data_IF_189754926817
#
_entry.id   IF_189754926817
#
_cell.length_a   1.000
_cell.length_b   1.000
_cell.length_c   1.000
_cell.angle_alpha   90.00
_cell.angle_beta   90.00
_cell.angle_gamma   90.00
#
_symmetry.space_group_name_H-M   'P 1'
#
loop_
_entity.id
_entity.type
_entity.pdbx_description
1 polymer ?
#
# COMPACT_ATOMS: atom_id res chain seq x y z
N UNK A 1 9.59 -10.45 -12.65
CA UNK A 1 8.22 -10.74 -12.33
C UNK A 1 7.82 -9.63 -10.82
N UNK A 2 8.18 -8.50 -10.44
CA UNK A 2 7.50 -7.28 -10.25
C UNK A 2 6.30 -6.86 -10.76
N UNK A 3 6.45 -6.91 -11.88
CA UNK A 3 4.84 -6.84 -12.83
C UNK A 3 3.30 -7.09 -12.32
N UNK A 4 3.48 -8.49 -11.70
CA UNK A 4 2.63 -9.25 -11.35
C UNK A 4 2.17 -8.84 -10.27
N UNK A 5 2.44 -8.87 -9.29
CA UNK A 5 1.79 -8.37 -8.30
C UNK A 5 1.37 -6.97 -8.22
N UNK A 6 1.99 -5.84 -8.79
CA UNK A 6 1.51 -4.71 -8.88
C UNK A 6 0.42 -4.44 -9.96
N UNK A 7 0.01 -5.20 -10.85
CA UNK A 7 -0.80 -5.60 -12.09
C UNK A 7 -2.18 -5.58 -11.36
N UNK A 8 -2.35 -6.54 -9.67
CA UNK A 8 -3.63 -6.96 -8.96
C UNK A 8 -3.96 -5.65 -7.82
N UNK A 9 -2.96 -5.31 -7.37
CA UNK A 9 -2.71 -4.09 -6.09
C UNK A 9 -3.42 -2.85 -6.64
N UNK A 10 -2.62 -2.26 -8.12
CA UNK A 10 -3.38 -1.11 -8.52
C UNK A 10 -4.37 -0.97 -8.75
N UNK A 11 -4.79 -2.39 -9.09
CA UNK A 11 -6.09 -2.67 -9.73
C UNK A 11 -7.43 -2.67 -9.08
N UNK A 12 -6.68 -3.37 -8.04
CA UNK A 12 -8.16 -3.75 -6.79
C UNK A 12 -8.40 -2.46 -6.26
N UNK A 13 -7.42 -1.32 -6.12
CA UNK A 13 -7.25 -0.10 -5.44
C UNK A 13 -8.00 0.81 -6.67
N UNK A 14 -8.03 0.83 -8.14
CA UNK A 14 -8.88 1.52 -9.00
C UNK A 14 -10.62 0.87 -8.75
N UNK A 15 -10.44 -0.09 -8.28
CA UNK A 15 -11.82 -0.80 -8.63
C UNK A 15 -12.69 -0.86 -7.22
N UNK A 16 -12.03 -0.68 -5.94
CA UNK A 16 -12.48 -0.47 -4.60
C UNK A 16 -13.22 0.92 -4.54
N UNK A 17 -11.96 1.41 -4.74
CA UNK A 17 -12.63 3.14 -5.35
C UNK A 17 -13.91 3.46 -5.72
N UNK A 18 -14.25 2.19 -6.63
CA UNK A 18 -15.57 2.79 -7.07
C UNK A 18 -16.77 2.45 -5.94
N UNK A 19 -16.65 1.81 -5.09
CA UNK A 19 -17.85 1.54 -4.04
C UNK A 19 -17.36 1.90 -2.42
N UNK A 20 -16.79 3.05 -2.37
CA UNK A 20 -16.64 3.78 -1.46
C UNK A 20 -17.64 5.43 -1.27
N UNK A 21 -18.34 5.66 -2.41
CA UNK A 21 -19.70 6.64 -2.39
C UNK A 21 -20.19 6.52 -2.41
N UNK A 22 -20.45 6.68 -0.58
CA UNK A 22 -21.66 7.19 0.03
C UNK A 22 -21.99 7.52 1.89
N UNK A 23 -21.77 8.90 1.90
CA UNK A 23 -22.33 9.99 1.52
C UNK A 23 -21.70 11.07 2.31
N UNK A 24 -21.66 12.30 1.23
CA UNK A 24 -21.33 13.80 2.27
C UNK A 24 -22.43 14.77 2.34
N UNK A 25 -22.48 15.15 3.35
CA UNK A 25 -23.10 16.65 3.47
C UNK A 25 -21.85 17.84 3.82
N UNK A 26 -21.51 18.80 2.91
CA UNK A 26 -20.69 19.57 3.61
C UNK A 26 -20.15 20.21 1.96
N UNK A 27 -20.04 21.37 2.05
CA UNK A 27 -19.73 22.34 0.99
C UNK A 27 -20.49 21.66 -0.30
N UNK A 28 -20.82 23.53 -1.31
CA UNK A 28 -21.84 23.03 -2.32
C UNK A 28 -22.35 21.70 -2.79
N UNK A 29 -23.54 21.09 -2.27
CA UNK A 29 -23.71 19.78 -2.99
C UNK A 29 -24.01 19.32 -4.41
N UNK A 30 -23.97 20.56 -5.60
CA UNK A 30 -23.84 20.76 -6.69
C UNK A 30 -22.26 20.46 -7.24
N UNK A 31 -21.39 21.08 -6.86
CA UNK A 31 -20.32 21.09 -6.91
C UNK A 31 -19.37 19.64 -6.32
N UNK A 32 -20.02 19.28 -5.48
CA UNK A 32 -19.55 17.81 -5.00
C UNK A 32 -20.03 16.35 -5.66
N UNK A 33 -21.12 16.92 -6.11
CA UNK A 33 -22.00 15.95 -7.58
C UNK A 33 -21.18 16.03 -8.52
N UNK A 34 -20.49 17.09 -8.58
CA UNK A 34 -20.16 17.29 -9.88
C UNK A 34 -18.79 16.80 -10.21
N UNK A 35 -17.96 16.62 -8.80
CA UNK A 35 -16.46 16.27 -8.62
C UNK A 35 -16.55 14.80 -8.48
N UNK A 36 -18.16 14.09 -8.04
CA UNK A 36 -18.14 12.85 -7.78
C UNK A 36 -18.02 12.16 -9.04
N UNK A 37 -19.25 12.59 -10.26
CA UNK A 37 -19.28 11.99 -11.47
C UNK A 37 -17.85 12.57 -12.27
N UNK A 38 -17.40 13.29 -12.27
CA UNK A 38 -15.90 13.79 -12.66
C UNK A 38 -14.73 12.47 -12.20
N UNK A 39 -14.69 12.24 -11.23
CA UNK A 39 -14.05 11.05 -10.56
C UNK A 39 -14.22 9.70 -11.39
N UNK A 40 -15.32 9.44 -11.25
CA UNK A 40 -16.11 8.47 -11.95
C UNK A 40 -15.97 8.41 -13.32
N UNK A 41 -15.91 8.83 -13.88
CA UNK A 41 -15.40 9.17 -15.26
C UNK A 41 -14.13 9.15 -15.44
N UNK A 42 -12.77 9.82 -15.16
CA UNK A 42 -11.42 9.42 -14.49
C UNK A 42 -11.08 7.99 -14.43
N UNK A 43 -12.32 7.25 -13.62
CA UNK A 43 -11.63 5.90 -13.14
C UNK A 43 -11.81 4.68 -14.40
N UNK A 44 -13.07 4.93 -14.54
CA UNK A 44 -13.46 4.39 -15.82
C UNK A 44 -12.46 4.41 -17.32
N UNK A 45 -11.55 5.40 -17.46
CA UNK A 45 -11.21 5.97 -18.73
C UNK A 45 -10.15 5.10 -18.24
N UNK A 46 -9.26 4.77 -16.95
CA UNK A 46 -8.35 4.48 -16.54
C UNK A 46 -8.31 2.67 -16.48
N UNK A 47 -9.64 2.22 -16.41
CA UNK A 47 -9.91 1.23 -16.32
C UNK A 47 -9.66 0.08 -17.87
N UNK A 48 -10.33 1.24 -18.60
CA UNK A 48 -11.10 0.78 -20.54
C UNK A 48 -9.26 0.36 -21.11
N UNK A 49 -8.17 1.83 -20.59
CA UNK A 49 -6.83 1.59 -20.91
C UNK A 49 -6.02 0.39 -20.45
N UNK A 50 -6.58 -0.40 -19.30
CA UNK A 50 -5.94 -1.34 -18.90
C UNK A 50 -5.03 -2.21 -19.89
N UNK A 51 -6.12 -2.94 -20.55
CA UNK A 51 -6.07 -4.13 -21.45
C UNK A 51 -4.92 -3.29 -22.64
N UNK A 52 -4.80 -2.56 -23.32
CA UNK A 52 -4.26 -2.00 -24.23
C UNK A 52 -3.06 -1.26 -24.53
N UNK A 53 -2.97 -0.89 -22.79
CA UNK A 53 -1.91 0.16 -22.73
C UNK A 53 -0.82 -0.33 -21.91
N UNK A 54 0.55 0.12 -21.65
CA UNK A 54 1.41 0.02 -21.22
C UNK A 54 1.47 0.24 -19.78
N UNK A 55 1.59 -0.73 -18.63
CA UNK A 55 1.63 0.23 -17.15
C UNK A 55 2.14 1.50 -16.79
N UNK A 56 3.50 1.27 -17.86
CA UNK A 56 4.07 2.84 -17.05
C UNK A 56 3.15 3.88 -17.75
N UNK A 57 2.71 4.15 -18.70
CA UNK A 57 1.81 5.07 -19.42
C UNK A 57 0.62 5.42 -18.83
N UNK A 58 -0.20 4.37 -18.26
CA UNK A 58 -0.86 3.84 -17.47
C UNK A 58 -1.11 4.34 -16.13
N UNK A 59 -0.16 4.39 -15.28
CA UNK A 59 0.55 4.79 -13.97
C UNK A 59 0.94 6.34 -14.50
N UNK A 60 1.43 7.01 -15.12
CA UNK A 60 1.86 8.14 -15.84
C UNK A 60 -0.13 8.86 -15.58
N UNK A 61 -0.72 8.56 -16.53
CA UNK A 61 -2.24 8.89 -16.87
C UNK A 61 -2.81 8.78 -15.80
N UNK A 62 -2.92 8.34 -14.64
CA UNK A 62 -3.55 7.85 -13.13
C UNK A 62 -3.03 9.39 -12.35
N UNK A 63 -1.77 9.44 -12.34
CA UNK A 63 -0.60 10.52 -11.21
C UNK A 63 -1.07 11.58 -12.05
N UNK A 64 -1.25 12.34 -13.43
CA UNK A 64 -1.30 13.34 -13.67
C UNK A 64 -3.13 13.23 -14.01
N UNK A 65 -4.08 12.19 -13.66
CA UNK A 65 -5.03 12.62 -13.78
C UNK A 65 -6.14 13.09 -12.64
N UNK A 66 -5.10 11.98 -11.31
CA UNK A 66 -5.39 12.42 -10.33
C UNK A 66 -5.36 13.78 -9.45
N UNK A 67 -3.77 13.70 -10.01
CA UNK A 67 -3.28 15.60 -9.21
C UNK A 67 -4.57 16.26 -10.01
N UNK A 68 -4.95 16.51 -11.15
CA UNK A 68 -5.62 17.94 -12.05
C UNK A 68 -6.57 17.70 -11.08
N UNK A 69 -7.47 16.69 -11.21
CA UNK A 69 -8.77 16.14 -10.19
C UNK A 69 -8.26 16.87 -9.03
N UNK A 70 -7.34 16.51 -8.24
CA UNK A 70 -7.28 17.47 -6.58
C UNK A 70 -7.30 18.80 -7.03
N UNK A 71 -6.67 19.00 -8.12
CA UNK A 71 -6.57 20.86 -7.82
C UNK A 71 -7.69 21.33 -8.23
N UNK A 72 -8.24 20.57 -9.33
CA UNK A 72 -9.38 21.14 -9.95
C UNK A 72 -10.52 21.39 -8.75
N UNK A 73 -11.15 20.25 -7.95
CA UNK A 73 -11.71 19.84 -6.93
C UNK A 73 -11.36 20.10 -5.65
N UNK A 74 -10.70 20.49 -4.96
CA UNK A 74 -9.78 21.37 -3.88
C UNK A 74 -11.19 21.57 -3.26
N UNK A 75 -10.97 20.87 -1.63
CA UNK A 75 -11.94 20.85 -0.42
C UNK A 75 -13.32 20.50 -0.80
N UNK A 76 -13.25 19.70 -1.50
CA UNK A 76 -14.44 18.53 -2.11
C UNK A 76 -13.84 17.49 -1.01
N UNK A 77 -15.17 16.13 -0.52
CA UNK A 77 -15.08 14.94 -0.18
C UNK A 77 -14.46 13.85 -1.41
N UNK A 78 -14.70 14.03 -2.50
CA UNK A 78 -14.32 13.72 -4.10
C UNK A 78 -12.04 14.02 -3.92
N UNK A 79 -12.18 15.47 -3.42
CA UNK A 79 -11.04 15.61 -3.62
C UNK A 79 -10.22 14.70 -2.83
N UNK A 80 -10.85 14.45 -1.14
CA UNK A 80 -10.04 13.78 -0.70
C UNK A 80 -9.92 12.00 -0.94
N UNK A 81 -10.86 11.25 -1.28
CA UNK A 81 -11.14 10.33 -2.15
C UNK A 81 -9.73 10.30 -3.06
N UNK A 82 -10.05 10.84 -3.99
CA UNK A 82 -8.53 11.29 -5.05
C UNK A 82 -7.16 11.01 -4.10
N UNK A 83 -6.60 11.53 -3.07
CA UNK A 83 -5.34 12.11 -2.55
C UNK A 83 -5.43 10.63 -1.73
N UNK A 84 -6.67 9.21 -1.17
CA UNK A 84 -6.01 8.14 -0.63
C UNK A 84 -5.77 7.46 -1.65
N UNK A 85 -6.20 7.33 -2.94
CA UNK A 85 -5.96 6.93 -4.07
C UNK A 85 -5.03 6.87 -4.56
N UNK A 86 -4.39 8.65 -4.70
CA UNK A 86 -3.36 8.61 -5.56
C UNK A 86 -2.22 8.04 -4.75
N UNK A 87 -2.46 8.44 -2.94
CA UNK A 87 -1.09 7.99 -1.84
C UNK A 87 -1.27 6.04 -2.00
N UNK A 88 -2.16 5.71 -1.84
CA UNK A 88 -1.78 3.97 -2.24
C UNK A 88 -1.59 3.77 -3.56
N UNK A 89 -1.54 4.16 -4.82
CA UNK A 89 -0.59 4.01 -5.72
C UNK A 89 0.45 4.44 -5.53
N UNK A 90 1.06 5.61 -4.65
CA UNK A 90 2.30 5.70 -4.49
C UNK A 90 3.22 4.60 -3.78
N UNK A 91 2.28 4.20 -2.62
CA UNK A 91 2.82 3.56 -1.83
C UNK A 91 3.30 1.93 -2.53
N UNK A 92 2.75 1.86 -3.17
CA UNK A 92 2.56 0.63 -4.45
C UNK A 92 3.73 0.52 -5.51
N UNK A 93 4.13 1.47 -6.30
CA UNK A 93 4.85 2.03 -6.96
C UNK A 93 6.34 2.04 -6.22
N UNK A 94 6.70 2.16 -5.05
CA UNK A 94 8.01 2.54 -3.84
C UNK A 94 7.85 3.80 -4.28
N UNK A 95 7.30 5.02 -4.55
CA UNK A 95 6.91 6.44 -4.17
C UNK A 95 6.58 6.57 -2.63
N UNK A 96 7.45 6.15 -1.99
CA UNK A 96 6.77 5.86 -0.67
C UNK A 96 7.13 7.84 0.41
N UNK A 97 8.12 8.43 -0.47
CA UNK A 97 8.22 9.87 -0.14
C UNK A 97 6.38 10.55 -0.49
N UNK A 98 6.36 10.82 -2.03
CA UNK A 98 5.17 11.61 -2.31
C UNK A 98 3.56 10.79 -1.81
N UNK A 99 3.86 9.62 -1.55
CA UNK A 99 2.46 8.94 -0.36
C UNK A 99 2.27 9.47 0.77
N UNK A 100 3.57 9.60 1.57
CA UNK A 100 3.55 10.24 2.71
C UNK A 100 3.04 11.85 2.38
N UNK A 101 3.37 12.16 1.60
CA UNK A 101 2.94 13.76 1.65
C UNK A 101 1.51 13.73 1.17
N UNK A 102 0.88 12.76 -0.23
CA UNK A 102 -0.17 13.26 -0.30
C UNK A 102 -1.28 12.81 0.85
N UNK A 103 -1.18 11.97 1.92
CA UNK A 103 -1.77 10.91 2.67
C UNK A 103 -1.65 12.33 4.10
N UNK A 104 -0.71 12.90 3.91
CA UNK A 104 -0.41 14.03 5.09
C UNK A 104 -1.59 14.91 4.68
N UNK A 105 -1.41 15.64 3.22
CA UNK A 105 -2.54 16.23 3.17
C UNK A 105 -3.80 15.91 3.11
N UNK A 106 -4.16 15.17 2.80
CA UNK A 106 -5.85 14.76 2.84
C UNK A 106 -6.06 14.36 4.46
N UNK A 107 -5.25 14.05 5.38
CA UNK A 107 -5.58 13.78 6.72
C UNK A 107 -5.42 15.24 7.60
N UNK A 108 -4.93 16.31 6.52
CA UNK A 108 -4.73 17.75 7.43
C UNK A 108 -5.79 18.16 7.09
N UNK A 109 -6.27 17.78 5.51
CA UNK A 109 -7.75 18.73 4.96
C UNK A 109 -8.44 18.44 5.39
N UNK A 110 -9.78 19.94 5.38
CA UNK A 110 -10.52 20.22 6.04
C UNK A 110 -11.60 20.15 5.06
N UNK A 111 -12.56 18.58 4.67
CA UNK A 111 -13.54 18.43 4.30
C UNK A 111 -14.04 17.58 4.81
N UNK A 112 -15.17 17.07 5.05
CA UNK A 112 -16.02 15.84 5.14
C UNK A 112 -15.13 14.21 5.29
N UNK A 113 -15.05 13.57 6.52
CA UNK A 113 -14.20 12.11 6.07
C UNK A 113 -15.08 11.17 6.92
N UNK A 114 -15.38 9.91 5.97
CA UNK A 114 -15.90 8.84 6.19
C UNK A 114 -14.85 8.45 7.16
N UNK A 115 -15.73 7.42 8.06
CA UNK A 115 -14.64 6.98 9.10
C UNK A 115 -13.75 6.02 8.63
N UNK A 116 -14.32 5.27 7.44
CA UNK A 116 -13.71 4.13 7.02
C UNK A 116 -12.64 4.45 6.13
N UNK A 117 -12.80 5.80 5.06
CA UNK A 117 -11.73 6.17 4.39
C UNK A 117 -10.90 7.14 5.45
N UNK A 118 -11.24 7.71 6.21
CA UNK A 118 -9.52 7.64 7.32
C UNK A 118 -9.04 7.29 7.44
N UNK A 119 -9.93 5.94 8.07
CA UNK A 119 -9.29 4.73 8.52
C UNK A 119 -7.82 4.07 7.60
N UNK A 120 -8.73 4.03 6.31
CA UNK A 120 -7.90 3.55 5.02
C UNK A 120 -6.58 4.54 4.83
N UNK A 121 -6.69 5.89 5.00
CA UNK A 121 -5.73 6.99 4.68
C UNK A 121 -5.04 6.92 5.73
N UNK A 122 -5.06 6.85 7.15
CA UNK A 122 -3.89 6.85 8.55
C UNK A 122 -3.33 5.40 8.24
N UNK A 123 -3.88 3.94 8.01
CA UNK A 123 -3.64 2.37 7.60
C UNK A 123 -2.23 2.68 6.41
N UNK A 124 -2.55 3.58 5.49
CA UNK A 124 -1.89 3.99 3.98
C UNK A 124 -0.64 5.07 3.99
N UNK A 125 -0.83 5.35 5.17
CA UNK A 125 0.40 6.45 5.58
C UNK A 125 1.19 5.97 6.68
N UNK A 126 0.96 4.65 6.93
CA UNK A 126 1.38 3.96 7.99
C UNK A 126 2.62 3.01 6.89
N UNK A 127 1.76 2.32 6.11
CA UNK A 127 2.76 1.86 5.45
C UNK A 127 3.34 1.78 4.32
N UNK A 128 3.30 3.72 4.07
CA UNK A 128 4.40 4.71 3.40
C UNK A 128 5.39 4.63 4.50
N UNK A 129 5.50 5.18 5.25
CA UNK A 129 6.48 5.67 6.42
C UNK A 129 7.21 3.97 6.79
N UNK A 130 6.17 2.90 7.09
CA UNK A 130 7.10 1.66 6.91
C UNK A 130 8.36 1.36 5.54
N UNK A 131 7.56 1.76 4.65
CA UNK A 131 8.84 1.58 3.51
C UNK A 131 9.58 2.54 3.20
N UNK A 132 9.89 3.31 4.32
CA UNK A 132 10.73 4.81 4.13
C UNK A 132 11.62 4.81 5.80
N UNK A 133 11.16 3.48 6.27
CA UNK A 133 11.74 3.39 7.52
C UNK A 133 11.51 4.46 8.69
N UNK A 134 10.66 5.38 8.67
CA UNK A 134 9.74 6.17 9.53
C UNK A 134 8.99 5.46 10.03
N UNK A 135 9.26 4.43 11.48
CA UNK A 135 8.69 3.71 12.29
C UNK A 135 7.88 4.25 12.94
N UNK A 136 8.80 5.59 13.62
CA UNK A 136 7.86 6.58 14.65
C UNK A 136 6.34 7.23 13.78
N UNK A 137 7.06 7.84 12.55
CA UNK A 137 5.74 8.30 11.84
C UNK A 137 4.59 6.78 11.37
N UNK A 138 4.92 5.98 11.15
CA UNK A 138 4.05 4.43 10.95
C UNK A 138 3.39 4.13 12.59
N UNK A 139 4.15 4.47 13.61
CA UNK A 139 3.08 4.07 14.77
C UNK A 139 2.03 5.10 14.90
N UNK A 140 2.81 6.68 15.10
CA UNK A 140 1.59 7.40 14.81
C UNK A 140 0.44 7.64 14.36
N UNK A 141 0.75 6.72 13.00
CA UNK A 141 -0.49 7.06 11.88
C UNK A 141 -1.46 6.05 12.53
N UNK A 142 -0.91 4.80 12.97
CA UNK A 142 -1.39 3.65 13.19
C UNK A 142 -1.94 3.69 14.38
N UNK A 143 -2.19 4.48 15.41
CA UNK A 143 -2.63 5.35 16.64
C UNK A 143 -3.64 5.85 16.14
N UNK A 144 -3.66 6.79 15.52
CA UNK A 144 -4.80 7.78 14.67
C UNK A 144 -5.54 6.88 14.26
N UNK A 145 -5.55 6.32 13.20
CA UNK A 145 -6.18 5.16 12.73
C UNK A 145 -7.08 4.36 13.48
N UNK A 146 -6.42 3.86 15.24
CA UNK A 146 -7.07 2.89 16.07
C UNK A 146 -8.15 3.87 16.92
N UNK A 147 -8.04 5.06 16.85
CA UNK A 147 -8.45 6.02 17.90
C UNK A 147 -9.74 6.92 16.75
N UNK A 148 -9.82 6.48 15.68
CA UNK A 148 -11.16 7.28 14.57
C UNK A 148 -12.27 6.58 15.43
N UNK A 149 -13.51 7.72 15.63
CA UNK A 149 -14.82 7.12 15.88
C UNK A 149 -15.67 6.88 14.99
N UNK A 150 -16.73 5.73 14.96
CA UNK A 150 -17.05 5.16 14.21
C UNK A 150 -16.70 3.97 13.42
N UNK A 151 -14.96 3.83 13.35
CA UNK A 151 -14.94 3.01 12.18
C UNK A 151 -14.59 1.65 12.80
N UNK A 152 -14.49 0.59 10.99
CA UNK A 152 -15.03 -0.66 11.87
C UNK A 152 -13.89 -1.69 12.42
N UNK A 153 -14.87 -2.80 13.19
CA UNK A 153 -13.47 -3.15 13.98
C UNK A 153 -12.79 -3.80 13.84
N UNK A 154 -13.10 -4.55 12.29
CA UNK A 154 -12.12 -5.16 12.16
C UNK A 154 -10.74 -4.33 11.38
N UNK A 155 -10.96 -2.91 10.66
CA UNK A 155 -10.07 -2.28 10.32
C UNK A 155 -9.10 -1.76 11.52
N UNK A 156 -9.57 -1.38 13.12
CA UNK A 156 -9.30 -1.02 14.27
C UNK A 156 -8.40 -2.26 14.70
N UNK A 157 -8.88 -3.22 14.38
CA UNK A 157 -7.93 -4.90 14.79
C UNK A 157 -6.96 -4.82 13.85
N UNK A 158 -6.87 -4.90 12.79
CA UNK A 158 -6.00 -4.99 11.51
C UNK A 158 -4.59 -3.33 12.13
N UNK A 159 -5.79 -2.11 12.28
CA UNK A 159 -3.95 -1.26 12.82
C UNK A 159 -3.54 -1.92 14.16
N UNK A 160 -4.28 -2.33 14.80
CA UNK A 160 -3.24 -2.73 16.16
C UNK A 160 -2.65 -3.85 16.31
N UNK A 161 -2.79 -4.87 15.12
CA UNK A 161 -2.08 -5.62 14.79
C UNK A 161 -1.08 -5.36 13.97
N UNK A 162 -0.61 -4.32 13.42
CA UNK A 162 -0.02 -3.68 12.32
C UNK A 162 1.00 -3.04 13.64
N UNK A 163 0.30 -2.45 14.09
CA UNK A 163 1.05 -1.06 15.42
C UNK A 163 2.12 -2.53 16.50
N UNK A 164 1.29 -3.60 16.53
CA UNK A 164 2.18 -4.45 17.27
C UNK A 164 3.18 -5.29 16.12
N UNK A 165 3.35 -4.90 15.68
CA UNK A 165 4.10 -5.85 14.51
C UNK A 165 5.22 -4.95 14.58
N UNK A 166 5.18 -3.91 14.64
CA UNK A 166 6.37 -2.47 14.37
C UNK A 166 7.61 -2.71 14.47
N UNK A 167 7.81 -3.59 15.75
CA UNK A 167 9.12 -3.53 16.69
C UNK A 167 10.01 -5.12 15.67
N UNK A 168 8.73 -5.85 14.90
CA UNK A 168 9.15 -7.00 14.00
C UNK A 168 9.68 -6.28 13.06
N UNK A 169 9.05 -5.61 12.34
CA UNK A 169 9.36 -5.13 10.88
C UNK A 169 10.62 -4.27 10.98
N UNK A 170 10.67 -3.57 12.54
CA UNK A 170 12.19 -3.20 12.37
C UNK A 170 12.98 -3.57 12.20
N UNK A 171 13.44 -4.39 12.82
CA UNK A 171 14.38 -5.55 13.17
C UNK A 171 14.42 -6.38 11.71
N UNK A 172 13.29 -6.73 11.00
CA UNK A 172 14.03 -7.10 9.31
C UNK A 172 14.16 -5.49 8.15
N UNK A 173 15.02 -4.68 8.57
CA UNK A 173 14.96 -3.77 7.82
C UNK A 173 16.00 -3.85 7.25
N UNK A 174 16.91 -3.90 6.50
CA UNK A 174 17.92 -3.68 5.69
C UNK A 174 19.17 -3.28 6.81
N UNK A 175 20.42 -4.07 6.62
CA UNK A 175 21.33 -3.45 7.62
C UNK A 175 21.37 -4.10 9.11
N UNK A 176 20.03 -4.51 9.35
CA UNK A 176 20.06 -5.40 11.14
C UNK A 176 20.52 -6.75 11.14
N UNK A 177 20.95 -7.06 12.41
CA UNK A 177 21.24 -8.65 12.04
C UNK A 177 20.25 -9.39 11.65
N UNK A 178 20.12 -10.34 10.92
CA UNK A 178 19.41 -11.53 10.47
C UNK A 178 18.73 -12.39 11.59
N UNK A 179 17.74 -12.30 11.92
CA UNK A 179 16.88 -13.07 12.93
C UNK A 179 17.26 -14.12 12.63
N UNK A 180 17.54 -14.93 14.15
CA UNK A 180 18.23 -16.19 14.07
C UNK A 180 17.18 -17.19 13.99
N UNK A 181 17.30 -18.19 14.22
CA UNK A 181 16.29 -19.32 14.31
C UNK A 181 16.77 -21.03 13.66
N UNK A 182 16.24 -21.83 14.42
CA UNK A 182 16.52 -23.18 14.46
C UNK A 182 15.51 -23.66 13.19
N UNK A 183 16.30 -24.66 12.39
CA UNK A 183 15.65 -25.36 11.67
C UNK A 183 16.41 -26.87 11.36
N UNK A 184 15.76 -28.06 10.78
CA UNK A 184 16.43 -29.33 10.42
C UNK A 184 16.88 -29.56 8.69
N UNK A 185 17.56 -29.75 8.25
CA UNK A 185 18.15 -30.31 6.86
C UNK A 185 17.72 -31.42 6.60
N UNK A 186 17.53 -31.51 5.25
CA UNK A 186 17.37 -32.81 4.99
C UNK A 186 17.71 -34.19 5.36
N UNK A 187 19.02 -33.81 5.94
CA UNK A 187 19.30 -35.51 6.59
C UNK A 187 19.12 -34.79 8.18
N UNK A 188 18.21 -34.30 8.56
CA UNK A 188 18.03 -34.16 10.42
C UNK A 188 18.74 -33.29 10.93
N UNK A 189 19.88 -32.77 10.33
CA UNK A 189 20.86 -32.03 11.43
C UNK A 189 20.43 -30.61 11.28
N UNK A 190 20.23 -30.25 12.97
CA UNK A 190 20.14 -29.10 12.82
C UNK A 190 20.80 -27.86 12.12
N UNK A 191 20.72 -26.58 11.80
CA UNK A 191 20.69 -25.68 11.18
C UNK A 191 20.34 -24.37 11.61
N UNK A 192 20.99 -23.33 11.09
CA UNK A 192 20.73 -21.56 12.05
C UNK A 192 21.51 -20.86 10.81
N UNK A 193 20.66 -19.55 10.47
CA UNK A 193 21.57 -18.96 9.63
C UNK A 193 22.63 -17.90 10.54
N UNK A 194 22.51 -18.28 11.99
CA UNK A 194 24.16 -17.95 12.69
C UNK A 194 25.33 -19.13 12.28
N UNK A 195 25.17 -20.05 11.92
CA UNK A 195 26.17 -21.32 11.10
C UNK A 195 27.05 -20.70 10.12
N UNK A 196 26.18 -19.82 9.40
CA UNK A 196 27.04 -19.48 7.88
C UNK A 196 27.32 -17.43 8.25
N UNK A 197 27.55 -17.28 9.25
CA UNK A 197 28.37 -15.94 9.53
C UNK A 197 29.67 -15.93 8.60
N UNK A 198 29.79 -14.47 8.36
CA UNK A 198 30.52 -14.46 7.20
C UNK A 198 30.80 -14.58 5.63
N UNK A 199 29.41 -15.65 5.59
CA UNK A 199 29.17 -15.84 3.98
C UNK A 199 28.19 -14.84 3.65
N UNK A 200 27.66 -14.75 2.45
CA UNK A 200 27.23 -14.07 1.52
C UNK A 200 25.71 -15.51 1.36
N UNK A 201 25.14 -15.43 1.97
CA UNK A 201 23.52 -16.17 2.20
C UNK A 201 22.01 -15.69 1.49
N UNK A 202 21.67 -16.66 0.67
CA UNK A 202 20.49 -16.79 0.18
C UNK A 202 19.37 -17.66 0.82
N UNK A 203 18.25 -16.66 1.38
CA UNK A 203 17.42 -18.04 1.82
C UNK A 203 15.86 -17.48 1.09
N UNK A 204 15.60 -18.88 0.43
CA UNK A 204 14.35 -18.76 -0.41
C UNK A 204 13.27 -19.83 0.68
N UNK A 205 12.62 -19.15 0.66
CA UNK A 205 11.38 -19.48 1.44
C UNK A 205 10.10 -20.10 0.42
N UNK A 206 10.01 -21.36 0.12
CA UNK A 206 8.94 -21.89 -0.89
C UNK A 206 8.42 -22.87 -0.22
N UNK A 207 7.67 -23.67 -0.98
CA UNK A 207 6.76 -25.16 -1.11
C UNK A 207 6.58 -25.85 -2.26
N UNK A 208 6.42 -27.32 -2.16
CA UNK A 208 6.21 -28.14 -3.37
C UNK A 208 5.15 -27.82 -3.97
N UNK A 209 4.18 -27.03 -3.10
CA UNK A 209 2.78 -26.63 -4.17
C UNK A 209 2.79 -25.19 -4.57
N UNK A 210 3.55 -24.23 -4.25
CA UNK A 210 3.60 -22.62 -4.61
C UNK A 210 3.91 -23.12 -6.15
N UNK A 211 3.31 -22.81 -7.29
CA UNK A 211 3.73 -22.79 -8.62
C UNK A 211 5.39 -21.62 -9.19
N UNK A 212 4.52 -20.41 -8.38
CA UNK A 212 5.54 -19.38 -8.85
C UNK A 212 7.04 -19.68 -8.27
N UNK A 213 6.79 -20.38 -7.14
CA UNK A 213 8.66 -20.73 -6.55
C UNK A 213 9.09 -21.48 -7.16
N UNK A 214 8.42 -22.67 -7.22
CA UNK A 214 9.31 -23.66 -8.64
C UNK A 214 9.73 -23.06 -9.47
N UNK A 215 9.37 -22.38 -10.33
CA UNK A 215 9.39 -21.78 -11.99
C UNK A 215 10.11 -20.41 -11.70
N UNK A 216 10.57 -20.14 -10.39
CA UNK A 216 11.85 -19.59 -10.26
C UNK A 216 13.09 -20.39 -9.39
N UNK A 217 12.93 -21.55 -9.28
CA UNK A 217 13.77 -22.42 -8.85
C UNK A 217 15.20 -22.57 -10.21
N UNK A 218 14.91 -23.31 -11.08
CA UNK A 218 15.86 -22.63 -12.20
C UNK A 218 16.74 -21.49 -12.27
N UNK A 219 16.49 -20.36 -11.90
CA UNK A 219 17.20 -18.91 -11.97
C UNK A 219 18.08 -19.13 -10.50
N UNK A 220 17.51 -19.44 -9.18
CA UNK A 220 18.48 -19.71 -8.04
C UNK A 220 19.29 -20.68 -8.26
N UNK A 221 18.95 -21.96 -8.56
CA UNK A 221 19.68 -23.00 -9.23
C UNK A 221 21.54 -22.10 -10.33
N UNK A 222 21.00 -21.66 -11.23
CA UNK A 222 21.72 -20.97 -12.20
C UNK A 222 22.40 -19.98 -11.49
N UNK A 223 22.00 -19.35 -9.98
CA UNK A 223 23.36 -18.28 -9.20
C UNK A 223 24.38 -19.25 -8.59
N UNK A 224 23.97 -20.48 -7.99
CA UNK A 224 24.51 -21.51 -7.10
C UNK A 224 25.50 -22.33 -7.77
N UNK A 225 25.12 -22.58 -9.31
CA UNK A 225 26.44 -22.94 -10.12
C UNK A 225 27.37 -22.31 -10.32
#
# INVERSE_FOLDING_TARGET
MMTGRIRISVLALLVMAVFAGSACAGADPQREADAKEALEKLMAELQRGRNSVPMDQLITQADEGLKGFIETWSGTAASGSAMVILGQMYSQIGRGADAKAVLKRYNEGRFPKEPSEEGMAWMSLANACIGEDDFDGAAGALQKAVAIEGLDPKMKESAKSMLAQLDTMKKLRIGEEAIDFKTTDIAGKPISPADFRGKVVLIDFWATWCAPCRAEMPNVKKIYD
#
